data_IF_271201122063
#
_entry.id   IF_271201122063
#
_cell.length_a   1.000
_cell.length_b   1.000
_cell.length_c   1.000
_cell.angle_alpha   90.00
_cell.angle_beta   90.00
_cell.angle_gamma   90.00
#
_symmetry.space_group_name_H-M   'P 1'
#
loop_
_entity.id
_entity.type
_entity.pdbx_description
1 polymer ?
#
# COMPACT_ATOMS: atom_id res chain seq x y z
N UNK A 1 6.54 -20.75 -7.02
CA UNK A 1 6.77 -19.82 -6.63
C UNK A 1 5.56 -18.36 -7.31
N UNK A 2 4.52 -18.05 -6.70
CA UNK A 2 3.54 -17.48 -7.19
C UNK A 2 3.67 -16.33 -6.92
N UNK A 3 3.48 -15.32 -8.42
CA UNK A 3 3.66 -14.09 -8.79
C UNK A 3 2.58 -13.61 -8.87
N UNK A 4 1.84 -12.89 -7.22
CA UNK A 4 0.88 -12.05 -7.47
C UNK A 4 1.40 -10.68 -7.65
N UNK A 5 0.72 -9.88 -8.75
CA UNK A 5 0.89 -8.69 -9.07
C UNK A 5 -0.30 -7.83 -9.35
N UNK A 6 0.15 -6.55 -9.17
CA UNK A 6 -0.86 -5.07 -9.08
C UNK A 6 -1.16 -4.65 -8.15
N UNK A 7 -2.85 -4.84 -8.15
CA UNK A 7 -3.31 -4.33 -7.23
C UNK A 7 -3.27 -4.41 -5.41
N UNK A 8 -2.79 -5.68 -5.29
CA UNK A 8 -2.15 -6.08 -3.95
C UNK A 8 -0.87 -5.49 -3.43
N UNK A 9 -0.24 -4.46 -4.16
CA UNK A 9 1.05 -4.08 -3.60
C UNK A 9 0.66 -2.98 -2.69
N UNK A 10 -0.08 -2.05 -2.13
CA UNK A 10 -0.55 -1.37 -1.30
C UNK A 10 -1.73 -2.00 -0.23
N UNK A 11 -2.96 -2.65 -0.78
CA UNK A 11 -3.58 -2.99 -0.12
C UNK A 11 -2.72 -4.54 0.71
N UNK A 12 -2.01 -5.25 -0.47
CA UNK A 12 -1.55 -6.19 0.33
C UNK A 12 -0.04 -6.33 1.46
N UNK A 13 0.67 -4.64 1.59
CA UNK A 13 1.19 -4.36 3.31
C UNK A 13 0.65 -5.03 3.89
N UNK A 14 -1.22 -4.59 4.01
CA UNK A 14 -2.30 -5.09 5.34
C UNK A 14 -2.40 -5.74 5.70
N UNK A 15 -2.31 -6.62 3.96
CA UNK A 15 -3.05 -8.19 4.41
C UNK A 15 -1.84 -9.00 4.69
N UNK A 16 -0.47 -9.05 4.50
CA UNK A 16 0.55 -9.65 5.29
C UNK A 16 0.83 -9.84 6.12
N UNK A 17 0.45 -8.56 7.05
CA UNK A 17 0.65 -8.82 8.18
C UNK A 17 -0.71 -9.79 9.08
N UNK A 18 -1.98 -9.57 8.55
CA UNK A 18 -3.23 -10.25 8.89
C UNK A 18 -3.26 -12.06 8.47
N UNK A 19 -2.25 -12.22 7.46
CA UNK A 19 -1.90 -13.43 7.27
C UNK A 19 -0.88 -13.90 8.49
N UNK A 20 0.08 -13.29 8.79
CA UNK A 20 0.72 -13.41 9.59
C UNK A 20 0.41 -13.75 11.08
N UNK A 21 -0.52 -13.04 11.48
CA UNK A 21 -1.71 -12.79 12.37
C UNK A 21 -2.36 -14.31 12.42
N UNK A 22 -2.79 -14.80 11.60
CA UNK A 22 -3.99 -15.66 11.07
C UNK A 22 -3.10 -17.11 11.29
N UNK A 23 -2.08 -17.10 10.73
CA UNK A 23 -1.54 -18.71 10.78
C UNK A 23 0.37 -18.40 10.85
N UNK A 24 0.36 -18.17 12.06
CA UNK A 24 1.23 -17.89 12.79
C UNK A 24 2.74 -18.95 12.79
N UNK A 25 2.53 -20.00 12.83
CA UNK A 25 3.08 -21.25 12.66
C UNK A 25 3.78 -21.48 11.23
N UNK A 26 3.05 -20.89 10.39
CA UNK A 26 3.49 -20.82 8.59
C UNK A 26 3.80 -19.23 8.38
N UNK A 27 3.82 -18.34 8.80
CA UNK A 27 4.64 -17.35 8.61
C UNK A 27 5.96 -16.81 9.25
N UNK A 28 6.97 -17.29 8.70
CA UNK A 28 7.95 -17.08 9.72
C UNK A 28 8.91 -15.36 9.64
N UNK A 29 8.30 -14.95 8.50
CA UNK A 29 9.04 -13.33 8.14
C UNK A 29 8.26 -12.86 7.33
N UNK A 30 8.60 -11.47 7.40
CA UNK A 30 7.21 -10.42 6.83
C UNK A 30 7.97 -9.23 6.10
N UNK A 31 7.35 -8.92 5.32
CA UNK A 31 8.21 -7.89 4.73
C UNK A 31 6.77 -7.10 3.82
N UNK A 32 7.29 -5.53 4.18
CA UNK A 32 5.49 -4.60 3.54
C UNK A 32 6.81 -3.45 3.04
N UNK A 33 5.96 -3.10 1.92
CA UNK A 33 6.87 -1.48 1.35
C UNK A 33 5.72 -0.69 1.45
N UNK A 34 5.90 0.77 1.43
CA UNK A 34 4.84 1.52 2.23
C UNK A 34 4.16 1.41 2.81
N UNK A 35 3.46 0.62 3.08
CA UNK A 35 2.23 0.31 4.01
C UNK A 35 2.56 -0.38 5.39
N UNK A 36 2.39 0.88 6.67
CA UNK A 36 3.02 0.21 8.18
C UNK A 36 1.85 -1.14 8.51
N UNK A 37 2.09 -1.01 9.44
CA UNK A 37 1.29 -2.41 10.50
C UNK A 37 0.23 -1.39 11.64
N UNK A 38 -1.04 -1.61 11.36
CA UNK A 38 -1.48 -1.33 12.21
C UNK A 38 -2.10 -2.44 13.01
N UNK A 39 -2.08 -2.63 14.38
CA UNK A 39 -2.66 -3.38 15.16
C UNK A 39 -4.31 -3.50 15.01
N UNK A 40 -4.68 -4.98 15.29
CA UNK A 40 -6.33 -4.98 15.80
C UNK A 40 -6.86 -4.41 16.37
N UNK A 41 -7.54 -3.67 15.64
CA UNK A 41 -8.94 -2.91 16.89
C UNK A 41 -9.94 -3.36 16.97
N UNK A 42 -10.53 -3.35 18.67
CA UNK A 42 -11.97 -3.31 19.13
C UNK A 42 -13.16 -2.43 18.75
N UNK A 43 -12.72 -1.45 18.07
CA UNK A 43 -13.35 -0.47 17.98
C UNK A 43 -13.69 -0.49 16.32
N UNK A 44 -14.80 -0.83 15.67
CA UNK A 44 -14.69 -0.60 14.16
C UNK A 44 -15.15 1.36 14.54
N UNK A 45 -14.62 1.99 13.58
CA UNK A 45 -14.57 2.99 13.15
C UNK A 45 -15.43 3.19 11.39
N UNK A 46 -16.59 4.01 11.58
CA UNK A 46 -16.67 3.79 9.98
C UNK A 46 -15.60 4.37 8.74
N UNK A 47 -15.68 4.76 7.88
CA UNK A 47 -15.27 5.38 6.76
C UNK A 47 -15.37 6.97 6.92
N UNK A 48 -16.18 7.20 7.35
CA UNK A 48 -16.46 8.79 7.62
C UNK A 48 -15.85 9.26 9.22
N UNK A 49 -15.80 8.30 10.01
CA UNK A 49 -14.95 8.47 11.17
C UNK A 49 -13.66 8.36 11.19
N UNK A 50 -12.91 7.31 10.47
CA UNK A 50 -11.93 7.58 9.67
C UNK A 50 -11.58 8.79 9.33
N UNK A 51 -12.52 9.20 8.23
CA UNK A 51 -11.98 10.30 7.57
C UNK A 51 -11.67 11.36 8.70
N UNK A 52 -12.92 11.80 9.04
CA UNK A 52 -12.73 13.05 10.08
C UNK A 52 -11.56 13.41 10.98
N UNK A 53 -11.13 11.70 11.64
CA UNK A 53 -9.90 11.94 12.43
C UNK A 53 -8.76 11.64 11.52
N UNK A 54 -8.46 11.82 10.02
CA UNK A 54 -7.37 11.28 9.23
C UNK A 54 -8.04 11.54 7.86
N UNK A 55 -8.02 13.22 7.49
CA UNK A 55 -8.71 13.62 6.33
C UNK A 55 -8.32 13.02 4.91
N UNK A 56 -6.81 12.74 4.58
CA UNK A 56 -6.10 12.54 3.79
C UNK A 56 -6.67 10.96 3.23
N UNK A 57 -7.37 10.49 3.98
CA UNK A 57 -8.04 8.98 3.47
C UNK A 57 -9.58 9.58 2.93
N UNK A 58 -9.91 10.56 2.26
CA UNK A 58 -11.08 10.93 1.74
C UNK A 58 -10.89 10.50 0.18
N UNK A 59 -10.44 10.27 -0.16
CA UNK A 59 -10.48 9.84 -1.43
C UNK A 59 -11.26 8.09 -1.75
N UNK A 60 -10.85 7.53 -0.61
CA UNK A 60 -11.57 6.30 -0.07
C UNK A 60 -13.09 5.96 -0.26
N UNK A 61 -13.70 7.22 0.19
CA UNK A 61 -15.34 7.49 -0.18
C UNK A 61 -15.61 7.75 -1.45
N UNK A 62 -14.72 8.55 -2.23
CA UNK A 62 -15.16 8.19 -3.89
C UNK A 62 -14.57 6.88 -4.50
N UNK A 63 -13.94 6.09 -3.98
CA UNK A 63 -13.39 5.12 -4.31
C UNK A 63 -14.52 3.79 -4.11
N UNK A 64 -15.01 3.68 -2.72
CA UNK A 64 -16.46 2.84 -2.36
C UNK A 64 -17.43 3.00 -2.82
N UNK A 65 -18.26 4.51 -3.12
CA UNK A 65 -19.45 4.75 -3.40
C UNK A 65 -19.75 4.59 -4.73
N UNK A 66 -19.35 3.95 -5.94
CA UNK A 66 -19.58 3.26 -6.59
C UNK A 66 -20.07 4.03 -7.99
N UNK A 67 -19.59 5.56 -7.46
CA UNK A 67 -19.87 6.73 -8.42
C UNK A 67 -19.17 6.73 -9.76
N UNK A 68 -18.02 6.49 -9.24
CA UNK A 68 -16.43 6.32 -11.05
C UNK A 68 -16.90 5.43 -11.84
N UNK A 69 -17.56 4.35 -11.36
CA UNK A 69 -17.78 2.83 -12.62
C UNK A 69 -18.98 3.63 -13.53
N UNK A 70 -20.02 4.48 -13.00
CA UNK A 70 -21.10 4.98 -13.10
C UNK A 70 -20.10 5.98 -14.76
N UNK A 71 -19.08 6.68 -14.28
CA UNK A 71 -18.69 7.72 -15.32
C UNK A 71 -17.36 7.33 -16.01
N UNK A 72 -16.73 6.39 -15.87
CA UNK A 72 -15.48 6.20 -16.39
C UNK A 72 -15.73 4.52 -16.93
N UNK A 73 -16.06 4.37 -17.87
CA UNK A 73 -16.60 3.28 -18.61
C UNK A 73 -15.64 2.78 -20.08
N UNK A 74 -15.04 3.96 -20.39
CA UNK A 74 -14.68 3.84 -22.39
C UNK A 74 -12.98 3.18 -21.99
N UNK A 75 -12.73 2.64 -22.63
CA UNK A 75 -11.00 2.31 -22.94
C UNK A 75 -10.54 3.47 -22.79
N UNK A 76 -10.62 4.70 -23.16
CA UNK A 76 -9.99 5.94 -22.96
C UNK A 76 -10.14 6.45 -21.45
N UNK A 77 -11.18 7.14 -21.30
CA UNK A 77 -11.62 7.29 -19.83
C UNK A 77 -10.73 6.58 -18.48
N UNK A 78 -10.44 4.58 -18.94
CA UNK A 78 -9.93 3.88 -18.36
C UNK A 78 -8.58 4.04 -18.61
N UNK A 79 -8.08 4.80 -19.37
CA UNK A 79 -6.52 4.85 -19.18
C UNK A 79 -6.33 5.93 -19.05
N UNK A 80 -7.31 7.29 -18.90
CA UNK A 80 -7.02 8.81 -18.26
C UNK A 80 -7.05 8.48 -17.20
N UNK A 81 -7.92 7.67 -16.50
CA UNK A 81 -7.75 7.22 -14.78
C UNK A 81 -6.51 6.48 -14.50
N UNK A 82 -6.09 5.36 -14.99
CA UNK A 82 -4.70 4.68 -15.01
C UNK A 82 -3.86 6.05 -15.48
N UNK A 83 -3.37 6.37 -16.27
CA UNK A 83 -2.49 7.82 -16.41
C UNK A 83 -2.72 8.53 -14.92
N UNK A 84 -3.77 8.88 -14.07
CA UNK A 84 -3.78 9.72 -13.20
C UNK A 84 -3.56 8.86 -11.71
N UNK A 85 -3.59 8.04 -11.61
CA UNK A 85 -3.46 6.97 -10.48
C UNK A 85 -1.86 6.99 -10.46
N UNK A 86 -1.24 6.35 -11.51
CA UNK A 86 0.31 6.16 -11.76
C UNK A 86 1.14 7.51 -11.93
N UNK A 87 0.46 8.61 -11.53
CA UNK A 87 1.27 10.10 -11.50
C UNK A 87 1.20 10.69 -12.22
N UNK A 88 0.52 10.43 -13.34
CA UNK A 88 0.28 11.45 -15.00
C UNK A 88 -0.13 12.77 -14.17
N UNK A 89 0.49 13.83 -14.86
CA UNK A 89 -0.07 14.96 -14.59
C UNK A 89 -0.94 15.70 -16.06
N UNK A 90 -1.82 17.05 -16.00
CA UNK A 90 -2.06 17.76 -16.42
C UNK A 90 -1.08 18.39 -17.40
N UNK A 91 -1.05 18.95 -18.39
CA UNK A 91 -0.27 19.34 -19.07
C UNK A 91 0.82 20.80 -18.38
N UNK A 92 -0.14 21.40 -17.88
CA UNK A 92 0.48 22.54 -16.49
C UNK A 92 0.91 21.77 -15.36
N UNK A 93 1.02 20.62 -15.53
CA UNK A 93 1.70 19.98 -14.50
C UNK A 93 1.16 19.61 -12.93
N UNK A 94 -0.59 19.99 -12.95
CA UNK A 94 -1.15 19.53 -11.70
C UNK A 94 -1.79 18.08 -11.81
N UNK A 95 -2.14 17.47 -10.59
CA UNK A 95 -2.51 16.25 -10.29
C UNK A 95 -3.74 16.04 -10.97
N UNK A 96 -3.93 15.18 -10.82
CA UNK A 96 -5.36 14.69 -10.99
C UNK A 96 -6.28 14.00 -9.90
N UNK A 97 -5.29 13.64 -8.78
CA UNK A 97 -5.79 12.93 -7.77
C UNK A 97 -5.05 13.90 -6.56
N UNK A 98 -6.61 13.29 -5.77
CA UNK A 98 -5.89 14.48 -4.09
C UNK A 98 -6.29 13.34 -3.10
N UNK A 99 -5.45 13.22 -2.28
CA UNK A 99 -5.93 12.19 -1.14
C UNK A 99 -6.96 12.48 -0.57
N UNK A 100 -7.29 14.05 -0.16
CA UNK A 100 -8.92 13.94 0.51
C UNK A 100 -9.90 14.13 -0.02
N UNK A 101 -9.69 14.15 -1.87
CA UNK A 101 -10.95 14.24 -2.63
C UNK A 101 -11.21 13.09 -3.38
N UNK A 102 -9.76 12.22 -3.59
CA UNK A 102 -10.14 11.15 -5.08
C UNK A 102 -9.76 11.89 -6.38
N UNK A 103 -10.61 11.21 -7.48
CA UNK A 103 -10.01 11.49 -9.02
C UNK A 103 -10.81 12.86 -8.90
N UNK A 104 -10.31 14.19 -9.71
CA UNK A 104 -10.44 15.40 -9.84
C UNK A 104 -10.97 15.28 -11.37
N UNK A 105 -11.68 14.59 -11.63
CA UNK A 105 -12.60 14.63 -12.61
C UNK A 105 -12.67 15.64 -14.10
N UNK A 106 -13.09 16.64 -13.30
CA UNK A 106 -12.80 18.12 -13.88
C UNK A 106 -11.53 17.92 -14.80
N UNK A 107 -10.31 17.48 -14.13
CA UNK A 107 -8.75 17.28 -14.31
C UNK A 107 -8.38 16.43 -15.72
N UNK A 108 -9.06 15.09 -15.53
CA UNK A 108 -8.41 13.74 -16.04
C UNK A 108 -9.01 13.67 -17.68
N UNK A 109 -9.66 14.60 -18.40
CA UNK A 109 -9.24 14.56 -19.65
C UNK A 109 -8.05 14.99 -20.27
N UNK A 110 -7.05 16.25 -19.67
CA UNK A 110 -6.28 17.05 -19.68
C UNK A 110 -4.71 16.01 -19.30
N UNK A 111 -4.59 14.66 -18.67
CA UNK A 111 -3.58 13.78 -17.59
C UNK A 111 -2.87 13.02 -19.08
N UNK A 112 -1.81 13.71 -19.18
CA UNK A 112 -0.72 12.90 -19.66
C UNK A 112 -0.39 11.54 -19.45
N UNK A 113 0.05 10.84 -20.24
CA UNK A 113 0.57 9.61 -19.83
C UNK A 113 1.88 9.71 -18.79
N UNK A 114 1.73 8.14 -17.85
CA UNK A 114 2.35 8.55 -16.63
C UNK A 114 4.00 7.55 -17.65
N UNK A 115 4.82 7.88 -17.09
CA UNK A 115 6.73 6.97 -16.81
C UNK A 115 6.42 5.63 -16.01
N UNK A 116 5.37 5.58 -15.45
CA UNK A 116 5.31 4.32 -14.84
C UNK A 116 4.52 3.32 -15.40
N UNK A 117 3.93 3.49 -16.40
CA UNK A 117 2.74 2.46 -16.72
C UNK A 117 3.29 2.67 -18.36
N UNK A 118 3.29 1.15 -18.91
CA UNK A 118 3.02 0.50 -20.25
C UNK A 118 1.99 0.55 -20.84
N UNK A 119 1.77 0.27 -22.08
CA UNK A 119 0.28 -0.21 -22.60
C UNK A 119 -0.81 -1.15 -22.48
N UNK A 120 -0.14 -2.21 -21.20
CA UNK A 120 -0.57 -3.65 -20.78
C UNK A 120 -1.11 -3.53 -19.37
N UNK A 121 -2.27 -3.09 -19.09
CA UNK A 121 -2.84 -3.38 -17.64
C UNK A 121 -4.21 -4.38 -17.67
N UNK A 122 -3.84 -5.25 -16.10
CA UNK A 122 -5.01 -5.97 -15.99
C UNK A 122 -5.32 -5.49 -14.84
N UNK A 123 -6.44 -5.52 -13.84
CA UNK A 123 -7.18 -5.44 -12.42
C UNK A 123 -8.06 -6.30 -11.98
N UNK A 124 -7.35 -6.86 -11.06
CA UNK A 124 -8.45 -8.01 -9.92
C UNK A 124 -8.71 -7.24 -8.78
N UNK A 125 -10.48 -6.98 -8.66
CA UNK A 125 -11.09 -6.40 -7.64
C UNK A 125 -11.51 -7.83 -6.46
N UNK A 126 -11.03 -7.27 -5.08
CA UNK A 126 -11.44 -7.99 -4.19
C UNK A 126 -12.28 -7.43 -2.38
N UNK A 127 -12.98 -8.02 -2.10
CA UNK A 127 -13.53 -6.81 -0.94
C UNK A 127 -13.35 -6.71 0.30
N UNK A 128 -13.39 -5.90 1.45
CA UNK A 128 -13.06 -5.76 2.05
C UNK A 128 -13.44 -6.82 3.51
N UNK A 129 -12.71 -6.74 4.65
CA UNK A 129 -12.49 -7.34 5.77
C UNK A 129 -13.18 -7.45 7.07
N UNK A 130 -14.08 -8.15 7.65
CA UNK A 130 -15.17 -8.35 8.50
C UNK A 130 -14.40 -9.12 9.74
N UNK A 131 -13.20 -9.16 9.70
CA UNK A 131 -12.75 -10.59 11.29
C UNK A 131 -11.72 -9.92 12.02
N UNK A 132 -11.50 -8.59 11.39
CA UNK A 132 -10.67 -8.13 12.82
C UNK A 132 -10.64 -8.35 14.61
N UNK A 133 -11.62 -8.77 14.62
CA UNK A 133 -11.91 -9.22 16.07
C UNK A 133 -11.46 -10.48 16.91
N UNK A 134 -10.75 -11.37 15.88
CA UNK A 134 -10.22 -12.40 15.96
C UNK A 134 -9.03 -12.31 16.16
N UNK A 135 -8.23 -11.46 15.53
CA UNK A 135 -6.73 -10.64 15.72
C UNK A 135 -6.32 -10.03 17.37
N UNK A 136 -7.45 -9.52 18.36
CA UNK A 136 -6.97 -8.70 19.10
C UNK A 136 -5.87 -9.48 20.27
N UNK A 137 -6.08 -10.53 20.61
CA UNK A 137 -5.28 -10.77 21.65
C UNK A 137 -3.99 -11.68 20.34
N UNK A 138 -3.57 -11.44 19.26
CA UNK A 138 -2.71 -11.72 18.71
C UNK A 138 -1.75 -11.18 18.51
N UNK A 139 -0.41 -11.32 18.66
CA UNK A 139 1.19 -10.48 18.62
C UNK A 139 1.77 -11.01 17.39
N UNK A 140 2.42 -10.01 17.02
CA UNK A 140 3.42 -10.65 15.61
C UNK A 140 4.67 -10.41 15.79
N UNK A 141 5.10 -12.44 16.73
CA UNK A 141 6.02 -12.04 17.19
C UNK A 141 7.42 -12.55 16.15
N UNK A 142 7.47 -12.35 15.06
CA UNK A 142 8.01 -12.57 13.51
C UNK A 142 8.76 -11.85 13.58
N UNK A 143 10.31 -11.39 12.60
CA UNK A 143 10.93 -10.49 12.05
C UNK A 143 10.13 -9.99 10.88
N UNK A 144 10.14 -8.49 11.29
CA UNK A 144 9.27 -8.08 9.98
C UNK A 144 10.45 -7.18 9.50
N UNK A 145 10.42 -6.79 8.11
CA UNK A 145 10.81 -5.87 7.46
C UNK A 145 10.09 -4.48 6.81
N UNK A 146 9.80 -3.62 7.13
CA UNK A 146 9.33 -2.20 6.68
C UNK A 146 10.09 -2.03 5.85
N UNK A 147 9.65 -0.92 4.50
CA UNK A 147 10.17 -0.48 3.73
C UNK A 147 9.35 1.02 3.72
N UNK A 148 9.79 2.12 4.33
CA UNK A 148 9.18 3.25 3.99
C UNK A 148 9.52 4.45 3.05
N UNK A 149 8.38 4.94 1.84
CA UNK A 149 8.73 5.09 0.84
C UNK A 149 8.56 6.74 1.42
N UNK A 150 9.69 7.64 1.72
CA UNK A 150 9.46 9.18 1.67
C UNK A 150 9.02 10.03 1.41
N UNK A 151 8.09 10.03 0.05
CA UNK A 151 7.71 11.14 -0.57
C UNK A 151 5.71 10.25 -0.68
N UNK A 152 5.89 9.60 0.00
CA UNK A 152 4.40 8.72 -0.48
C UNK A 152 3.22 9.32 0.18
N UNK A 153 2.48 10.27 -0.29
CA UNK A 153 1.29 11.00 -0.08
C UNK A 153 0.18 9.98 0.37
N UNK A 154 -0.24 8.80 0.25
CA UNK A 154 -1.00 8.67 0.41
C UNK A 154 -0.95 7.77 1.74
N UNK A 155 0.67 6.82 1.56
CA UNK A 155 0.83 5.90 3.19
C UNK A 155 1.86 7.15 4.08
N UNK A 156 1.45 8.13 4.28
CA UNK A 156 2.64 9.42 4.46
C UNK A 156 3.41 8.60 5.88
N UNK A 157 4.82 8.84 5.89
CA UNK A 157 5.58 8.47 6.96
C UNK A 157 5.58 8.63 8.62
N UNK A 158 4.19 9.73 8.71
CA UNK A 158 3.67 9.48 9.75
C UNK A 158 2.92 8.37 10.76
N UNK A 159 2.53 7.98 9.55
CA UNK A 159 1.46 6.52 9.57
C UNK A 159 2.35 5.40 10.53
N UNK A 160 3.89 5.94 10.27
CA UNK A 160 4.41 4.39 10.91
C UNK A 160 5.11 4.71 12.18
N UNK A 161 4.91 6.00 12.72
CA UNK A 161 5.94 6.67 13.46
C UNK A 161 5.95 5.30 15.45
N UNK A 162 4.88 4.28 15.15
CA UNK A 162 5.07 4.16 16.41
C UNK A 162 4.56 1.89 16.05
N UNK A 163 5.35 1.69 15.08
CA UNK A 163 5.77 0.25 14.72
C UNK A 163 6.44 -0.53 15.62
N UNK A 164 6.88 -0.19 15.78
CA UNK A 164 8.18 -0.70 16.67
C UNK A 164 7.77 -0.69 18.30
N UNK A 165 6.76 -0.51 18.50
CA UNK A 165 5.55 -0.74 20.19
C UNK A 165 4.57 -1.82 19.80
N UNK A 166 4.40 -2.21 18.57
CA UNK A 166 3.60 -3.39 18.21
C UNK A 166 4.31 -4.35 17.66
N UNK A 167 5.78 -4.24 16.98
CA UNK A 167 6.40 -5.42 16.18
C UNK A 167 8.03 -5.35 16.98
N UNK A 168 8.23 -5.96 18.21
CA UNK A 168 9.30 -6.39 18.53
C UNK A 168 10.45 -6.42 17.57
N UNK A 169 10.38 -7.00 16.88
CA UNK A 169 11.70 -7.75 15.40
C UNK A 169 11.66 -6.71 14.55
N UNK A 170 11.14 -5.26 14.40
CA UNK A 170 11.19 -4.16 13.76
C UNK A 170 12.40 -4.39 12.58
N UNK A 171 12.66 -4.29 11.77
CA UNK A 171 14.00 -3.71 10.74
C UNK A 171 12.94 -2.66 9.65
N UNK A 172 13.25 -1.32 9.94
CA UNK A 172 13.28 -0.52 8.74
C UNK A 172 14.58 0.02 7.79
N UNK A 173 13.93 0.10 6.76
CA UNK A 173 14.54 1.23 5.46
C UNK A 173 13.68 2.09 4.75
N UNK A 174 14.61 2.69 4.04
CA UNK A 174 13.37 3.97 3.62
C UNK A 174 14.13 4.03 2.01
N UNK A 175 13.49 4.47 1.34
CA UNK A 175 13.47 4.77 0.04
C UNK A 175 12.71 6.17 -0.35
N UNK A 176 13.76 7.07 -1.07
CA UNK A 176 13.16 8.08 -1.89
C UNK A 176 12.64 8.19 -3.06
N UNK A 177 11.06 8.06 -2.72
CA UNK A 177 10.21 7.24 -3.81
C UNK A 177 8.62 7.93 -3.23
N UNK A 178 7.87 8.22 -4.15
CA UNK A 178 6.49 8.06 -3.97
C UNK A 178 5.65 6.95 -3.55
N UNK A 179 4.54 6.73 -3.42
CA UNK A 179 3.63 5.59 -3.09
C UNK A 179 3.91 4.22 -3.88
N UNK A 180 4.73 4.40 -5.22
CA UNK A 180 5.16 3.74 -6.43
C UNK A 180 6.57 3.15 -6.01
N UNK A 181 7.29 3.32 -5.08
CA UNK A 181 8.33 3.02 -5.05
C UNK A 181 8.90 1.56 -5.64
N UNK A 182 8.23 0.59 -5.56
CA UNK A 182 8.76 -0.29 -6.30
C UNK A 182 8.75 -0.53 -7.75
N UNK A 183 8.42 0.75 -8.44
CA UNK A 183 8.54 1.21 -9.63
C UNK A 183 9.58 1.85 -9.68
N UNK A 184 9.76 3.23 -8.91
CA UNK A 184 10.80 4.07 -9.14
C UNK A 184 11.62 3.95 -8.15
N UNK A 185 11.98 3.15 -7.59
CA UNK A 185 13.03 2.64 -7.18
C UNK A 185 13.12 1.16 -6.71
N UNK A 186 13.13 0.67 -7.79
CA UNK A 186 13.11 -1.15 -8.04
C UNK A 186 14.45 -1.30 -7.42
N UNK A 187 15.69 -1.02 -7.74
CA UNK A 187 17.09 -1.48 -7.11
C UNK A 187 17.08 -1.33 -5.61
N UNK A 188 16.36 0.08 -5.21
CA UNK A 188 17.26 0.33 -4.08
C UNK A 188 16.36 -1.02 -3.06
N UNK A 189 14.93 -0.79 -3.47
CA UNK A 189 13.74 -1.68 -2.56
C UNK A 189 14.70 -2.96 -2.51
N UNK A 190 14.79 -3.49 -3.71
CA UNK A 190 15.49 -4.72 -3.92
C UNK A 190 16.65 -5.25 -3.13
N UNK A 191 17.23 -4.07 -3.12
CA UNK A 191 18.61 -4.24 -1.77
C UNK A 191 18.54 -3.89 -0.71
N UNK A 192 17.35 -3.25 -0.50
CA UNK A 192 17.20 -3.37 0.98
C UNK A 192 16.39 -4.90 1.51
N UNK A 193 15.49 -5.71 0.77
CA UNK A 193 15.04 -6.58 0.71
C UNK A 193 15.80 -8.08 0.48
N UNK A 194 16.87 -7.71 -0.26
CA UNK A 194 18.30 -9.18 -0.05
C UNK A 194 18.70 -8.85 0.86
N UNK A 195 19.03 -7.59 1.51
CA UNK A 195 20.21 -7.36 2.51
C UNK A 195 19.40 -8.53 3.57
N UNK A 196 18.12 -7.70 3.99
CA UNK A 196 17.29 -8.17 4.78
C UNK A 196 17.06 -9.85 5.00
N UNK A 197 17.04 -10.44 3.85
CA UNK A 197 16.84 -11.97 3.28
C UNK A 197 17.95 -12.65 3.96
N UNK A 198 18.91 -12.11 3.63
CA UNK A 198 20.17 -12.60 3.50
C UNK A 198 21.01 -12.66 5.12
N UNK A 199 20.87 -11.18 5.88
CA UNK A 199 21.25 -11.18 7.06
C UNK A 199 20.00 -11.77 8.20
N UNK A 200 18.78 -11.77 8.09
CA UNK A 200 17.85 -12.12 9.00
C UNK A 200 16.89 -13.32 8.56
N UNK A 201 16.71 -13.81 7.33
CA UNK A 201 16.48 -15.37 7.10
C UNK A 201 17.04 -16.65 7.33
N UNK A 202 18.44 -16.02 5.91
CA UNK A 202 19.61 -17.42 6.00
C UNK A 202 20.44 -17.07 7.09
N UNK A 203 20.95 -15.68 7.46
CA UNK A 203 22.03 -15.26 8.55
C UNK A 203 21.84 -16.03 9.56
N UNK A 204 20.82 -16.79 10.19
CA UNK A 204 20.37 -17.86 10.85
C UNK A 204 20.13 -19.02 10.33
N UNK A 205 21.19 -19.48 10.43
CA UNK A 205 21.64 -20.97 10.64
C UNK A 205 22.75 -21.39 9.53
N UNK A 206 24.17 -21.60 10.44
CA UNK A 206 24.81 -23.14 10.14
C UNK A 206 25.16 -23.42 11.78
N UNK A 207 24.18 -24.01 12.70
CA UNK A 207 25.26 -25.16 13.66
C UNK A 207 25.17 -26.24 12.87
N UNK A 208 26.29 -26.98 11.91
CA UNK A 208 26.66 -28.03 11.95
C UNK A 208 26.57 -28.95 13.18
#
# INVERSE_FOLDING_TARGET
>A
MIVWHQLIRTRGGAIVYRIALYEPDFVTHVFSVCTPYWPPSKQYLSLEQIIAKIPFFGYQAQLANGGLEDIIQSKEEIRQFLNAMYGGRTADGKPAISMEKGVLLEKLPGVQQTPLLSDEVSIPLHPPQKDELEFLNRSLDIPVLYILATNDTALRPELSRNMERNIKHLTRAEVVASHWALWESPEECNTHIKSWIEGVVFGRKVKL
#
